data_IF_168139283984
#
_entry.id   IF_168139283984
#
_cell.length_a   1.000
_cell.length_b   1.000
_cell.length_c   1.000
_cell.angle_alpha   90.00
_cell.angle_beta   90.00
_cell.angle_gamma   90.00
#
_symmetry.space_group_name_H-M   'P 1'
#
loop_
_entity.id
_entity.type
_entity.pdbx_description
1 polymer ?
#
# COMPACT_ATOMS: atom_id res chain seq x y z
N UNK A 1 -32.36 -31.02 -7.45
CA UNK A 1 -31.01 -30.58 -8.09
C UNK A 1 -29.91 -31.77 -8.20
N UNK A 2 -29.78 -32.15 -7.46
CA UNK A 2 -28.73 -33.81 -7.48
C UNK A 2 -29.22 -34.45 -8.48
N UNK A 3 -30.65 -34.71 -8.84
CA UNK A 3 -30.99 -35.47 -10.06
C UNK A 3 -30.52 -35.66 -11.35
N UNK A 4 -29.97 -34.44 -11.91
CA UNK A 4 -29.72 -34.33 -13.39
C UNK A 4 -28.09 -34.05 -13.36
N UNK A 5 -27.62 -34.21 -11.94
CA UNK A 5 -25.78 -34.06 -12.18
C UNK A 5 -25.45 -35.71 -12.91
N UNK A 6 -24.75 -35.36 -13.85
CA UNK A 6 -24.03 -36.69 -14.44
C UNK A 6 -23.62 -37.65 -13.95
N UNK A 7 -23.63 -38.92 -13.56
CA UNK A 7 -23.29 -40.01 -12.57
C UNK A 7 -22.89 -41.17 -13.64
N UNK A 8 -22.01 -42.30 -13.10
CA UNK A 8 -21.56 -43.29 -13.31
C UNK A 8 -21.91 -44.36 -12.42
N UNK A 9 -22.95 -45.36 -12.80
CA UNK A 9 -23.09 -46.14 -11.72
C UNK A 9 -21.98 -47.41 -11.51
N UNK A 10 -20.96 -47.02 -10.45
CA UNK A 10 -19.89 -48.46 -9.63
C UNK A 10 -20.80 -49.18 -9.22
N UNK A 11 -19.97 -50.61 -9.53
CA UNK A 11 -20.57 -51.62 -8.34
C UNK A 11 -19.88 -51.52 -7.58
N UNK A 12 -20.83 -51.99 -6.28
CA UNK A 12 -19.96 -51.32 -5.16
C UNK A 12 -18.20 -52.32 -4.45
N UNK A 13 -18.03 -53.25 -5.10
CA UNK A 13 -16.74 -53.96 -5.63
C UNK A 13 -15.65 -53.09 -6.64
N UNK A 14 -16.16 -52.22 -6.88
CA UNK A 14 -15.17 -51.37 -7.87
C UNK A 14 -14.89 -50.05 -7.23
N UNK A 15 -15.35 -49.46 -6.13
CA UNK A 15 -15.00 -48.27 -5.05
C UNK A 15 -13.68 -48.37 -4.98
N UNK A 16 -13.31 -49.32 -4.24
CA UNK A 16 -11.70 -49.47 -3.77
C UNK A 16 -11.04 -49.04 -4.41
N UNK A 17 -10.91 -49.17 -6.23
CA UNK A 17 -10.07 -48.92 -6.84
C UNK A 17 -9.94 -47.36 -7.01
N UNK A 18 -10.98 -46.37 -6.46
CA UNK A 18 -11.11 -45.34 -6.63
C UNK A 18 -10.62 -44.33 -5.66
N UNK A 19 -11.44 -45.82 -4.07
CA UNK A 19 -10.81 -44.36 -2.63
C UNK A 19 -9.54 -43.85 -2.79
N UNK A 20 -9.41 -42.82 -2.63
CA UNK A 20 -7.85 -42.52 -1.65
C UNK A 20 -7.88 -42.91 -0.41
N UNK A 21 -6.08 -42.46 -0.63
CA UNK A 21 -5.53 -43.59 0.90
C UNK A 21 -3.93 -42.34 1.19
N UNK A 22 -3.54 -42.58 2.37
CA UNK A 22 -2.72 -41.64 2.71
C UNK A 22 -1.56 -42.40 2.23
N UNK A 23 -0.57 -41.49 1.45
CA UNK A 23 0.63 -41.57 0.82
C UNK A 23 0.47 -41.39 -0.65
N UNK A 24 -0.97 -41.96 -0.83
CA UNK A 24 -1.52 -41.55 -2.87
C UNK A 24 -0.77 -40.18 -3.01
N UNK A 25 -0.03 -40.44 -4.55
CA UNK A 25 0.38 -38.90 -5.02
C UNK A 25 -0.92 -38.86 -6.47
N UNK A 26 -1.64 -37.55 -5.87
CA UNK A 26 -2.28 -37.44 -7.17
C UNK A 26 -1.53 -36.17 -8.04
N UNK A 27 -1.89 -36.54 -9.63
CA UNK A 27 -1.39 -35.62 -10.69
C UNK A 27 -2.49 -34.68 -10.93
N UNK A 28 -2.17 -33.60 -11.70
CA UNK A 28 -3.28 -33.07 -12.65
C UNK A 28 -3.08 -33.12 -14.26
N UNK A 29 -4.09 -33.52 -14.72
CA UNK A 29 -3.59 -34.14 -16.20
C UNK A 29 -3.91 -33.36 -17.14
N UNK A 30 -4.55 -31.73 -17.07
CA UNK A 30 -5.57 -31.03 -17.98
C UNK A 30 -5.39 -29.92 -17.37
N UNK A 31 -5.29 -28.72 -18.53
CA UNK A 31 -5.10 -27.31 -18.15
C UNK A 31 -4.15 -26.59 -17.65
N UNK A 32 -4.44 -25.68 -17.36
CA UNK A 32 -2.99 -24.70 -17.12
C UNK A 32 -2.36 -25.52 -15.32
N UNK A 33 -2.86 -26.17 -14.76
CA UNK A 33 -1.91 -27.20 -13.70
C UNK A 33 -1.25 -28.35 -14.16
N UNK A 34 -1.58 -28.45 -15.67
CA UNK A 34 -1.09 -30.35 -16.31
C UNK A 34 0.65 -30.13 -15.08
N UNK A 35 1.08 -31.12 -14.93
CA UNK A 35 2.34 -31.42 -14.37
C UNK A 35 1.75 -31.40 -12.77
N UNK A 36 0.93 -30.47 -12.25
CA UNK A 36 1.44 -30.28 -10.43
C UNK A 36 0.79 -31.93 -9.51
N UNK A 37 1.59 -31.82 -8.60
CA UNK A 37 1.24 -32.96 -7.97
C UNK A 37 1.28 -32.91 -6.99
N UNK A 38 0.29 -34.15 -5.84
CA UNK A 38 -0.24 -33.67 -4.76
C UNK A 38 -0.31 -34.69 -3.82
N UNK A 39 1.27 -34.79 -2.40
CA UNK A 39 0.83 -35.78 -1.60
C UNK A 39 -0.26 -36.18 -1.09
N UNK A 40 -0.82 -36.86 -1.06
CA UNK A 40 -2.23 -37.22 -0.03
C UNK A 40 -1.85 -37.73 1.68
N UNK A 41 -1.33 -36.85 2.64
CA UNK A 41 -0.97 -37.02 4.22
C UNK A 41 -2.10 -37.64 4.73
N UNK A 42 -3.55 -37.03 4.65
CA UNK A 42 -4.53 -37.50 5.13
C UNK A 42 -6.13 -37.56 4.50
N UNK A 43 -6.67 -38.55 5.16
CA UNK A 43 -8.20 -38.61 4.61
C UNK A 43 -9.39 -38.79 5.13
N UNK A 44 -9.54 -38.04 5.86
CA UNK A 44 -10.11 -37.91 6.82
C UNK A 44 -11.83 -38.67 6.59
N UNK A 45 -12.21 -38.75 5.64
CA UNK A 45 -13.41 -38.96 5.22
C UNK A 45 -13.28 -39.82 3.69
N UNK A 46 -14.10 -40.86 3.59
CA UNK A 46 -13.97 -41.83 2.43
C UNK A 46 -14.22 -40.75 0.88
N UNK A 47 -12.93 -40.77 0.18
CA UNK A 47 -12.77 -39.71 -0.61
C UNK A 47 -12.62 -40.41 -1.85
N UNK A 48 -13.22 -40.32 -3.58
CA UNK A 48 -12.39 -40.26 -4.34
C UNK A 48 -11.82 -39.16 -5.15
N UNK A 49 -10.95 -39.57 -6.28
CA UNK A 49 -10.36 -38.22 -6.76
C UNK A 49 -11.25 -37.73 -8.01
N UNK A 50 -11.25 -36.65 -8.18
CA UNK A 50 -12.38 -35.84 -9.58
C UNK A 50 -11.19 -36.81 -11.07
N UNK A 51 -12.44 -36.78 -12.09
CA UNK A 51 -11.59 -37.72 -12.86
C UNK A 51 -10.57 -36.70 -14.12
N UNK A 52 -10.33 -35.55 -13.34
CA UNK A 52 -9.01 -34.71 -13.90
C UNK A 52 -7.88 -34.92 -13.30
N UNK A 53 -7.93 -35.94 -12.65
CA UNK A 53 -6.82 -36.43 -12.06
C UNK A 53 -6.14 -37.35 -11.79
N UNK A 54 -5.26 -37.80 -12.07
CA UNK A 54 -4.22 -39.24 -12.08
C UNK A 54 -3.53 -39.74 -10.67
N UNK A 55 -4.04 -40.82 -10.11
CA UNK A 55 -3.43 -41.27 -9.09
C UNK A 55 -2.58 -42.29 -9.20
N UNK A 56 -0.96 -41.88 -8.80
CA UNK A 56 -0.15 -42.76 -8.81
C UNK A 56 -0.18 -44.11 -8.08
N UNK A 57 0.43 -45.05 -8.25
CA UNK A 57 0.63 -46.10 -8.20
C UNK A 57 1.86 -46.51 -7.82
N UNK A 58 2.43 -46.87 -6.65
CA UNK A 58 4.04 -47.20 -7.23
C UNK A 58 4.26 -48.13 -5.99
N UNK A 59 5.56 -48.70 -6.15
CA UNK A 59 6.30 -50.20 -5.68
C UNK A 59 6.25 -49.45 -4.05
N UNK A 60 6.50 -50.45 -3.18
CA UNK A 60 6.83 -50.34 -1.76
C UNK A 60 8.67 -49.83 -1.50
N UNK A 61 9.12 -50.16 -2.62
CA UNK A 61 9.98 -49.80 -2.60
C UNK A 61 10.80 -48.43 -2.46
N UNK A 62 9.77 -47.73 -3.17
CA UNK A 62 9.76 -46.20 -2.92
C UNK A 62 9.07 -45.31 -1.98
N UNK A 63 9.68 -44.32 -1.56
CA UNK A 63 9.18 -43.54 -0.54
C UNK A 63 8.52 -42.38 -1.09
N UNK A 64 6.91 -42.29 -0.95
CA UNK A 64 6.26 -41.44 -1.72
C UNK A 64 6.68 -39.99 -1.55
N UNK A 65 7.69 -39.74 -0.24
CA UNK A 65 7.94 -38.10 -0.02
C UNK A 65 9.17 -38.20 -0.96
N UNK A 66 9.84 -39.06 -1.26
CA UNK A 66 10.92 -38.99 -2.57
C UNK A 66 9.98 -39.09 -3.71
N UNK A 67 9.27 -39.84 -4.27
CA UNK A 67 8.63 -39.67 -4.98
C UNK A 67 7.94 -38.04 -6.23
N UNK A 68 7.36 -37.44 -4.70
CA UNK A 68 7.11 -36.18 -4.50
C UNK A 68 7.79 -34.73 -4.91
N UNK A 69 9.05 -35.06 -4.16
CA UNK A 69 9.69 -34.11 -3.98
C UNK A 69 10.66 -34.73 -5.41
N UNK A 70 10.34 -35.60 -6.54
CA UNK A 70 11.18 -35.65 -7.63
C UNK A 70 10.29 -34.73 -8.46
N UNK A 71 8.80 -35.22 -8.51
CA UNK A 71 8.01 -34.44 -9.00
C UNK A 71 7.48 -33.13 -8.76
N UNK A 72 8.72 -32.02 -8.37
CA UNK A 72 8.84 -31.14 -8.56
C UNK A 72 10.32 -30.54 -8.86
N UNK A 73 10.85 -31.44 -8.72
CA UNK A 73 12.27 -31.37 -10.00
C UNK A 73 12.32 -30.90 -10.95
N UNK A 74 13.57 -30.30 -11.64
CA UNK A 74 13.37 -29.62 -12.76
C UNK A 74 13.80 -31.03 -14.14
N UNK A 75 14.19 -32.12 -13.52
CA UNK A 75 14.25 -33.36 -14.14
C UNK A 75 12.90 -34.34 -14.59
N UNK A 76 11.74 -33.97 -13.78
CA UNK A 76 10.51 -34.21 -14.07
C UNK A 76 10.03 -33.15 -14.64
N UNK A 77 10.20 -31.93 -14.74
CA UNK A 77 9.68 -31.12 -15.39
C UNK A 77 10.16 -30.47 -17.10
N UNK A 78 11.17 -31.26 -17.44
CA UNK A 78 11.82 -31.13 -18.65
C UNK A 78 11.27 -32.28 -19.00
N UNK A 79 10.92 -33.47 -18.58
CA UNK A 79 10.24 -34.67 -19.11
C UNK A 79 8.61 -34.74 -19.62
N UNK A 80 7.98 -33.94 -18.65
CA UNK A 80 6.74 -33.46 -18.85
C UNK A 80 6.54 -32.64 -20.12
N UNK A 81 7.86 -31.39 -20.10
CA UNK A 81 7.64 -30.72 -21.46
C UNK A 81 8.03 -31.29 -22.45
N UNK A 82 8.54 -32.57 -22.70
CA UNK A 82 9.05 -32.70 -23.70
C UNK A 82 7.98 -33.61 -24.54
N UNK A 83 7.29 -34.25 -23.35
CA UNK A 83 6.17 -35.34 -23.29
C UNK A 83 4.72 -35.13 -23.42
N UNK A 84 4.29 -33.70 -23.26
CA UNK A 84 3.30 -33.32 -23.48
C UNK A 84 3.02 -32.78 -24.85
N UNK A 85 1.61 -32.92 -25.42
CA UNK A 85 1.24 -32.27 -26.56
C UNK A 85 1.04 -30.73 -26.24
N UNK A 86 1.46 -29.99 -27.52
CA UNK A 86 0.97 -28.42 -27.29
C UNK A 86 -0.07 -28.26 -28.39
N UNK A 87 -0.99 -28.62 -27.30
CA UNK A 87 -2.45 -28.35 -27.85
C UNK A 87 -3.03 -26.52 -26.86
N UNK A 88 -4.18 -26.23 -27.56
CA UNK A 88 -4.32 -25.19 -26.86
C UNK A 88 -4.96 -25.60 -24.99
N UNK A 89 -5.28 -26.47 -24.39
CA UNK A 89 -5.25 -26.94 -23.46
C UNK A 89 -4.03 -28.27 -23.67
N UNK A 90 -2.77 -28.37 -22.34
CA UNK A 90 -2.11 -28.88 -22.39
C UNK A 90 -2.74 -30.17 -21.32
N UNK A 91 -2.66 -31.41 -22.14
CA UNK A 91 -2.96 -32.33 -21.38
C UNK A 91 -1.62 -33.53 -21.16
N UNK A 92 -1.91 -34.28 -20.46
CA UNK A 92 -0.61 -35.36 -19.75
C UNK A 92 -1.56 -36.59 -19.18
N UNK A 93 -1.53 -37.66 -20.28
CA UNK A 93 -1.71 -39.01 -20.08
C UNK A 93 -1.52 -40.05 -18.89
N UNK A 94 -2.06 -41.05 -18.25
CA UNK A 94 -1.27 -41.96 -17.54
C UNK A 94 0.04 -42.73 -18.54
N UNK A 95 -0.11 -43.13 -19.71
CA UNK A 95 0.99 -43.36 -20.17
C UNK A 95 2.21 -42.75 -20.46
N UNK A 96 2.28 -41.53 -20.66
CA UNK A 96 2.90 -40.54 -21.32
C UNK A 96 3.65 -40.46 -19.52
N UNK A 97 3.01 -40.04 -18.15
CA UNK A 97 3.12 -40.53 -17.12
C UNK A 97 4.44 -41.44 -16.49
N UNK A 98 3.94 -42.47 -17.40
CA UNK A 98 3.87 -43.96 -16.54
C UNK A 98 5.81 -43.90 -17.25
N UNK A 99 6.20 -43.34 -18.30
CA UNK A 99 6.77 -43.69 -19.29
C UNK A 99 8.38 -42.31 -18.71
N UNK A 100 7.83 -41.54 -17.95
CA UNK A 100 9.08 -41.02 -17.41
C UNK A 100 10.17 -41.42 -16.48
N UNK A 101 11.51 -41.60 -17.05
CA UNK A 101 12.59 -41.98 -15.87
C UNK A 101 12.60 -41.20 -14.75
N UNK A 102 12.58 -41.78 -13.34
CA UNK A 102 12.36 -42.01 -11.99
C UNK A 102 13.82 -42.37 -11.86
N UNK A 103 15.00 -41.64 -10.85
CA UNK A 103 16.56 -42.01 -10.41
C UNK A 103 16.08 -42.93 -9.01
N UNK A 104 15.93 -43.65 -8.91
CA UNK A 104 15.40 -44.80 -8.05
C UNK A 104 16.70 -45.46 -7.02
N UNK A 105 17.24 -44.41 -6.05
CA UNK A 105 18.46 -44.69 -5.40
C UNK A 105 17.74 -45.68 -3.99
N UNK A 106 18.67 -46.96 -3.50
CA UNK A 106 18.34 -47.46 -2.05
C UNK A 106 17.45 -46.38 -1.10
N UNK A 107 16.49 -47.97 -0.34
CA UNK A 107 15.46 -46.85 0.69
C UNK A 107 15.93 -46.07 1.49
N UNK A 108 17.21 -46.47 2.59
CA UNK A 108 17.94 -45.74 3.20
C UNK A 108 18.16 -43.94 2.53
N UNK A 109 18.52 -44.14 1.21
CA UNK A 109 18.89 -42.85 0.81
C UNK A 109 18.39 -42.33 0.10
N UNK A 110 17.03 -42.65 -0.20
CA UNK A 110 15.61 -42.03 -0.44
C UNK A 110 15.63 -41.37 0.99
N UNK A 111 15.36 -41.71 2.31
CA UNK A 111 15.22 -41.39 3.26
C UNK A 111 15.73 -40.46 3.60
N UNK A 112 17.14 -40.29 4.01
CA UNK A 112 18.17 -39.39 4.05
C UNK A 112 18.03 -38.41 3.15
N UNK A 113 18.03 -38.03 1.88
CA UNK A 113 17.28 -37.19 1.09
C UNK A 113 16.35 -36.41 1.59
N UNK A 114 15.05 -37.03 1.58
CA UNK A 114 13.73 -36.35 2.21
C UNK A 114 14.18 -35.93 3.64
N UNK A 115 14.59 -36.33 4.68
CA UNK A 115 15.24 -35.39 5.90
C UNK A 115 15.63 -34.36 5.12
N UNK A 116 16.47 -34.37 4.85
CA UNK A 116 17.39 -33.28 4.08
C UNK A 116 16.91 -32.08 3.60
N UNK A 117 15.73 -32.79 2.94
CA UNK A 117 14.98 -31.56 1.61
C UNK A 117 13.93 -30.86 2.52
N UNK A 118 13.66 -31.98 3.82
CA UNK A 118 12.31 -31.03 4.74
C UNK A 118 13.02 -30.22 5.41
N UNK A 119 14.32 -30.22 6.03
CA UNK A 119 14.81 -29.55 7.15
C UNK A 119 15.32 -28.41 6.02
N UNK A 120 15.71 -28.48 4.82
CA UNK A 120 16.16 -27.07 3.98
C UNK A 120 14.72 -26.68 3.87
N UNK A 121 13.46 -26.92 3.42
CA UNK A 121 12.27 -26.90 3.10
C UNK A 121 11.74 -25.61 4.40
N UNK A 122 11.63 -26.02 5.53
CA UNK A 122 11.18 -25.58 6.85
C UNK A 122 11.70 -24.05 6.72
N UNK A 123 13.34 -24.14 6.41
CA UNK A 123 14.12 -22.38 6.37
C UNK A 123 13.83 -21.92 4.92
N UNK A 124 12.86 -22.39 4.59
CA UNK A 124 12.76 -21.24 3.02
C UNK A 124 11.20 -20.58 3.44
N UNK A 125 10.21 -21.68 4.36
CA UNK A 125 9.10 -20.94 4.18
C UNK A 125 9.01 -20.27 5.32
N UNK A 126 9.72 -20.09 6.50
CA UNK A 126 9.90 -19.21 7.26
C UNK A 126 10.57 -17.82 6.75
N UNK A 127 11.25 -18.11 5.73
CA UNK A 127 12.30 -16.68 5.10
C UNK A 127 11.09 -16.89 4.39
N UNK A 128 10.46 -17.11 3.41
CA UNK A 128 9.05 -16.62 2.71
C UNK A 128 7.58 -15.42 3.71
N UNK A 129 7.89 -16.64 4.69
CA UNK A 129 6.71 -16.05 5.87
C UNK A 129 7.60 -14.03 6.12
N UNK A 130 8.79 -14.10 6.67
CA UNK A 130 9.58 -12.97 6.58
C UNK A 130 9.15 -11.83 5.65
N UNK A 131 9.93 -12.54 4.52
CA UNK A 131 10.10 -11.56 3.58
C UNK A 131 8.11 -11.11 2.52
N UNK A 132 7.21 -11.75 2.97
CA UNK A 132 5.60 -11.49 2.78
C UNK A 132 5.66 -10.54 3.63
N UNK A 133 5.81 -10.66 5.24
CA UNK A 133 5.86 -9.78 5.94
C UNK A 133 6.16 -8.13 6.11
N UNK A 134 7.65 -8.24 5.38
CA UNK A 134 8.24 -6.93 5.01
C UNK A 134 7.80 -6.17 3.92
N UNK A 135 7.42 -6.88 3.18
CA UNK A 135 6.82 -6.40 1.69
C UNK A 135 5.59 -5.61 2.56
N UNK A 136 4.70 -6.18 2.78
CA UNK A 136 3.33 -5.84 3.73
C UNK A 136 3.57 -4.44 4.83
N UNK A 137 4.61 -4.89 5.26
CA UNK A 137 4.98 -3.32 6.09
C UNK A 137 5.63 -2.54 6.00
N UNK A 138 6.06 -2.52 4.12
CA UNK A 138 6.52 -1.54 3.33
C UNK A 138 5.49 -1.08 2.60
N UNK A 139 3.94 -1.69 2.52
CA UNK A 139 3.43 -1.40 1.59
C UNK A 139 2.75 -0.15 2.43
N UNK A 140 2.24 -1.00 3.57
CA UNK A 140 1.35 -0.15 4.50
C UNK A 140 2.23 1.15 5.11
N UNK A 141 3.72 1.28 5.89
CA UNK A 141 4.19 2.03 6.27
C UNK A 141 4.09 3.55 5.75
N UNK A 142 4.17 3.58 4.35
CA UNK A 142 4.26 5.31 3.75
C UNK A 142 2.75 5.77 4.09
N UNK A 143 2.08 5.27 4.17
CA UNK A 143 0.76 5.98 4.17
C UNK A 143 0.30 5.96 5.68
N UNK A 144 0.58 4.84 6.63
CA UNK A 144 0.44 5.01 8.19
C UNK A 144 0.92 6.29 8.83
N UNK A 145 2.85 6.18 8.31
CA UNK A 145 3.28 7.60 8.57
C UNK A 145 3.35 8.91 7.74
N UNK A 146 2.69 8.79 6.37
CA UNK A 146 1.60 10.67 6.31
C UNK A 146 0.47 10.89 7.30
N UNK A 147 0.09 9.79 7.79
CA UNK A 147 -1.18 10.21 8.47
C UNK A 147 -1.00 10.78 9.70
N UNK A 148 0.17 9.78 10.36
CA UNK A 148 0.10 10.53 11.62
C UNK A 148 1.67 11.76 11.37
N UNK A 149 2.05 11.81 10.96
CA UNK A 149 2.69 13.43 10.65
C UNK A 149 1.56 14.64 10.51
N UNK A 150 0.93 14.18 9.30
CA UNK A 150 -0.14 15.06 9.11
C UNK A 150 -1.21 15.37 10.27
N UNK A 151 -1.55 14.29 11.35
CA UNK A 151 -1.96 14.27 12.55
C UNK A 151 -1.48 15.39 13.70
N UNK A 152 -0.20 14.90 13.58
CA UNK A 152 0.85 15.74 14.75
C UNK A 152 0.98 17.54 13.86
N UNK A 153 0.70 17.33 12.55
CA UNK A 153 0.77 18.56 12.15
C UNK A 153 -0.48 19.73 11.94
N UNK A 154 -1.31 18.91 12.24
CA UNK A 154 -2.92 19.62 12.53
C UNK A 154 -2.61 20.10 14.26
N UNK A 155 -2.51 19.07 15.10
CA UNK A 155 -2.34 18.97 16.60
C UNK A 155 -1.11 20.49 16.59
N UNK A 156 -0.17 20.56 15.96
CA UNK A 156 0.43 22.03 15.64
C UNK A 156 1.99 21.40 16.18
N UNK A 157 1.69 20.12 17.10
CA UNK A 157 3.26 19.45 17.97
C UNK A 157 4.76 19.45 17.02
N UNK A 158 4.38 19.35 15.77
CA UNK A 158 5.71 19.23 15.28
C UNK A 158 6.73 20.18 15.39
N UNK A 159 6.21 21.69 15.88
CA UNK A 159 6.89 22.54 16.45
C UNK A 159 7.22 22.33 17.51
N UNK A 160 7.93 22.93 18.87
CA UNK A 160 8.12 23.41 20.43
C UNK A 160 7.06 24.25 20.34
N UNK A 161 5.98 24.52 21.36
CA UNK A 161 4.89 25.55 21.18
C UNK A 161 5.36 26.23 22.39
N UNK A 162 5.16 27.51 22.28
CA UNK A 162 5.42 28.98 23.51
C UNK A 162 4.28 28.54 24.22
N UNK A 163 4.42 28.35 25.54
CA UNK A 163 3.30 28.75 26.77
C UNK A 163 2.75 30.14 26.69
N UNK A 164 3.75 31.13 25.90
CA UNK A 164 2.44 32.03 25.48
C UNK A 164 1.77 32.17 24.17
N UNK A 165 1.45 31.50 23.68
CA UNK A 165 0.75 31.98 22.77
C UNK A 165 -0.58 31.70 23.04
N UNK A 166 -1.22 32.87 21.93
CA UNK A 166 -2.48 32.57 21.77
C UNK A 166 -3.36 31.48 21.63
N UNK A 167 -4.30 31.12 22.57
CA UNK A 167 -5.08 29.59 22.00
C UNK A 167 -6.31 30.54 21.15
N UNK A 168 -5.86 29.46 20.03
CA UNK A 168 -6.49 29.29 18.61
C UNK A 168 -8.25 29.90 19.08
N UNK A 169 -8.56 28.93 20.16
CA UNK A 169 -9.78 29.36 20.92
C UNK A 169 -10.20 31.05 20.39
N UNK A 170 -9.16 32.12 21.40
CA UNK A 170 -9.41 33.06 21.14
C UNK A 170 -9.37 33.99 20.06
N UNK A 171 -8.63 33.63 19.27
CA UNK A 171 -9.03 34.17 17.54
C UNK A 171 -9.79 33.95 16.97
N UNK A 172 -10.80 32.87 17.04
CA UNK A 172 -11.71 32.32 16.30
C UNK A 172 -13.00 33.12 17.26
N UNK A 173 -13.48 33.66 18.49
CA UNK A 173 -14.11 34.26 19.24
C UNK A 173 -14.00 35.53 18.26
N UNK A 174 -12.81 36.51 18.41
CA UNK A 174 -12.61 37.63 17.35
C UNK A 174 -13.28 37.71 16.15
N UNK A 175 -12.92 36.86 15.58
CA UNK A 175 -13.07 36.43 13.87
C UNK A 175 -14.71 36.22 13.63
N UNK A 176 -15.52 35.80 14.62
CA UNK A 176 -16.78 35.50 14.21
C UNK A 176 -17.08 36.59 15.00
N UNK A 177 -16.91 37.89 16.29
CA UNK A 177 -17.10 38.59 16.14
C UNK A 177 -17.28 40.26 15.03
N UNK A 178 -16.15 40.10 14.55
CA UNK A 178 -15.61 41.07 13.50
C UNK A 178 -16.57 40.49 12.25
N UNK A 179 -16.87 39.06 12.12
CA UNK A 179 -17.72 38.69 10.55
C UNK A 179 -19.19 39.34 11.27
N UNK A 180 -19.68 38.87 12.62
CA UNK A 180 -20.82 39.95 12.86
C UNK A 180 -21.10 41.16 12.77
N UNK A 181 -19.91 42.20 12.82
CA UNK A 181 -19.99 43.32 12.88
C UNK A 181 -20.35 43.60 11.23
N UNK A 182 -19.67 43.00 10.38
CA UNK A 182 -19.16 43.47 8.68
C UNK A 182 -21.13 42.49 8.30
N UNK A 183 -21.16 41.88 8.74
CA UNK A 183 -22.74 41.61 8.73
C UNK A 183 -23.25 42.56 8.94
N UNK A 184 -23.71 43.27 10.31
CA UNK A 184 -24.90 44.05 10.27
C UNK A 184 -24.52 45.37 9.42
N UNK A 185 -23.07 45.67 9.54
CA UNK A 185 -23.00 46.90 8.20
C UNK A 185 -22.93 46.48 7.03
N UNK A 186 -23.64 45.38 7.20
CA UNK A 186 -24.22 44.94 5.32
C UNK A 186 -23.31 44.45 4.22
N UNK A 187 -21.71 44.57 4.54
CA UNK A 187 -20.52 44.37 3.44
C UNK A 187 -20.16 42.77 3.22
N UNK A 188 -21.14 42.36 4.06
CA UNK A 188 -21.14 40.95 4.34
C UNK A 188 -22.17 40.40 3.80
N UNK A 189 -22.69 39.04 3.70
CA UNK A 189 -23.66 38.44 3.46
C UNK A 189 -23.64 37.52 4.73
N UNK A 190 -24.47 37.19 5.17
CA UNK A 190 -24.78 36.52 6.09
C UNK A 190 -24.76 34.64 6.00
N UNK A 191 -23.66 33.97 7.06
CA UNK A 191 -23.80 32.40 6.17
C UNK A 191 -25.16 31.92 6.61
N UNK A 192 -25.46 31.04 5.64
CA UNK A 192 -26.72 30.29 5.84
C UNK A 192 -26.68 29.16 6.51
N UNK A 193 -25.74 28.35 6.63
CA UNK A 193 -25.13 27.40 7.31
C UNK A 193 -23.79 27.69 8.52
N UNK A 194 -24.09 28.36 9.96
CA UNK A 194 -22.58 28.20 10.98
C UNK A 194 -23.09 26.93 11.46
N UNK A 195 -21.79 26.15 11.59
CA UNK A 195 -21.40 24.89 12.21
C UNK A 195 -20.73 25.00 13.29
N UNK A 196 -21.25 24.35 14.34
CA UNK A 196 -20.15 23.97 15.54
C UNK A 196 -19.69 22.95 15.99
N UNK A 197 -18.47 22.96 15.73
CA UNK A 197 -17.49 21.48 16.09
C UNK A 197 -17.49 21.83 17.70
N UNK A 198 -18.22 20.69 18.09
CA UNK A 198 -17.41 20.13 20.12
C UNK A 198 -17.37 18.93 19.96
N UNK A 199 -16.54 19.13 21.32
CA UNK A 199 -16.32 17.15 21.57
C UNK A 199 -16.99 16.46 22.85
N UNK A 200 -17.12 15.54 22.82
CA UNK A 200 -18.68 14.74 23.54
C UNK A 200 -18.00 13.15 23.49
N UNK A 201 -17.84 12.84 24.73
CA UNK A 201 -16.85 11.15 25.09
C UNK A 201 -15.96 10.93 24.57
N UNK A 202 -14.83 11.51 24.32
CA UNK A 202 -13.81 11.63 23.54
C UNK A 202 -13.63 11.90 21.92
N UNK A 203 -14.82 12.11 21.77
CA UNK A 203 -14.97 12.18 19.23
C UNK A 203 -15.65 13.57 19.41
N UNK A 204 -15.04 14.22 18.74
CA UNK A 204 -15.52 15.34 17.48
C UNK A 204 -16.89 15.40 17.13
N UNK A 205 -17.94 16.06 17.64
CA UNK A 205 -19.14 16.18 16.54
C UNK A 205 -19.15 17.77 15.74
N UNK A 206 -20.24 17.51 14.44
CA UNK A 206 -20.63 18.70 13.85
C UNK A 206 -22.20 18.75 14.04
N UNK A 207 -22.20 20.17 14.90
CA UNK A 207 -23.87 19.99 14.71
C UNK A 207 -23.87 21.69 13.63
N UNK A 208 -25.32 21.09 12.85
CA UNK A 208 -25.77 21.53 11.83
C UNK A 208 -27.07 21.64 12.44
N UNK A 209 -27.69 23.63 12.66
CA UNK A 209 -28.75 23.49 13.37
C UNK A 209 -29.63 22.53 14.71
N UNK A 210 -30.26 21.39 14.12
CA UNK A 210 -30.85 20.49 15.13
C UNK A 210 -29.98 18.89 14.65
N UNK A 211 -29.32 19.00 13.82
CA UNK A 211 -28.74 17.72 13.42
C UNK A 211 -27.08 17.58 14.05
N UNK A 212 -26.60 16.56 15.07
CA UNK A 212 -25.68 16.33 15.39
C UNK A 212 -24.73 15.33 15.14
N UNK A 213 -23.72 15.04 14.36
CA UNK A 213 -23.29 14.27 13.55
C UNK A 213 -21.75 14.03 13.87
N UNK A 214 -20.93 12.70 14.15
CA UNK A 214 -19.57 12.56 14.32
C UNK A 214 -18.91 12.55 13.21
N UNK A 215 -18.07 13.25 13.21
CA UNK A 215 -17.19 13.82 12.40
C UNK A 215 -15.77 13.09 12.14
N UNK A 216 -14.86 12.57 13.23
CA UNK A 216 -13.84 11.72 13.37
C UNK A 216 -13.26 10.84 12.27
N UNK A 217 -14.32 10.53 11.16
CA UNK A 217 -14.28 9.99 10.02
C UNK A 217 -14.20 10.81 8.89
N UNK A 218 -14.44 11.75 8.99
CA UNK A 218 -14.83 12.75 7.87
C UNK A 218 -13.82 13.78 8.05
N UNK A 219 -13.25 13.82 8.88
CA UNK A 219 -11.54 14.80 8.39
C UNK A 219 -11.44 14.51 7.16
N UNK A 220 -11.14 15.13 5.94
CA UNK A 220 -10.65 14.78 4.54
C UNK A 220 -9.28 15.27 4.57
N UNK A 221 -8.39 14.01 4.81
CA UNK A 221 -7.27 13.97 4.64
C UNK A 221 -6.48 14.01 3.53
N UNK A 222 -7.57 14.16 2.49
CA UNK A 222 -7.09 14.39 0.97
C UNK A 222 -6.11 15.89 0.70
N UNK A 223 -4.80 16.17 0.33
CA UNK A 223 -4.12 17.24 0.30
C UNK A 223 -4.67 17.88 -0.90
N UNK A 224 -5.22 19.08 -0.16
CA UNK A 224 -6.42 20.26 -1.72
C UNK A 224 -5.72 20.38 -2.49
N UNK A 225 -5.89 19.68 -3.68
CA UNK A 225 -5.33 20.14 -5.31
C UNK A 225 -5.50 20.98 -5.28
N UNK A 226 -3.92 21.69 -5.24
CA UNK A 226 -3.15 23.38 -4.93
C UNK A 226 -3.78 24.11 -7.18
N UNK A 227 -4.50 24.72 -7.02
CA UNK A 227 -5.11 25.07 -8.37
C UNK A 227 -3.74 25.54 -8.92
N UNK A 228 -3.48 24.67 -10.19
CA UNK A 228 -2.28 25.57 -10.83
C UNK A 228 -2.61 26.72 -11.45
N UNK A 229 -2.10 27.76 -11.29
CA UNK A 229 -2.52 29.27 -12.54
C UNK A 229 -1.53 28.04 -13.92
N UNK A 230 -1.98 28.29 -14.87
CA UNK A 230 -2.16 28.15 -16.24
C UNK A 230 -0.69 28.17 -16.38
N UNK A 231 0.12 26.85 -16.58
CA UNK A 231 1.49 27.13 -17.88
C UNK A 231 1.16 25.31 -17.99
N UNK A 232 0.89 25.13 -19.44
CA UNK A 232 1.15 24.23 -20.49
C UNK A 232 2.21 23.34 -20.95
N UNK A 233 3.00 22.15 -20.99
CA UNK A 233 2.71 21.29 -20.41
C UNK A 233 4.42 20.52 -20.55
N UNK A 234 4.86 20.18 -19.30
CA UNK A 234 6.00 18.95 -18.83
C UNK A 234 6.24 18.59 -17.74
N UNK A 235 5.11 17.44 -17.27
CA UNK A 235 4.96 16.64 -16.05
C UNK A 235 5.87 15.83 -16.05
N UNK A 236 6.74 16.36 -14.98
CA UNK A 236 7.46 14.56 -14.05
C UNK A 236 8.51 15.18 -13.09
N UNK A 237 9.04 16.67 -13.53
CA UNK A 237 9.80 16.77 -11.96
C UNK A 237 9.37 17.83 -11.09
N UNK A 238 8.00 18.05 -11.28
CA UNK A 238 7.61 19.07 -10.34
C UNK A 238 7.31 18.67 -8.90
N UNK A 239 6.84 17.19 -8.44
CA UNK A 239 6.65 16.69 -6.83
C UNK A 239 7.95 16.72 -6.11
N UNK A 240 8.73 16.22 -6.81
CA UNK A 240 10.21 16.37 -6.08
C UNK A 240 10.59 17.30 -5.61
N UNK A 241 9.92 18.83 -6.41
CA UNK A 241 10.54 19.97 -6.20
C UNK A 241 9.65 20.81 -4.88
N UNK A 242 8.49 20.74 -5.04
CA UNK A 242 7.49 20.81 -4.14
C UNK A 242 7.49 20.43 -3.07
N UNK A 243 7.92 19.31 -2.96
CA UNK A 243 8.29 19.14 -1.29
C UNK A 243 9.65 19.41 -0.51
N UNK A 244 10.98 19.49 -1.15
CA UNK A 244 11.97 20.44 -0.89
C UNK A 244 11.68 21.94 -0.57
N UNK A 245 10.77 22.35 -1.29
CA UNK A 245 10.64 23.74 -1.54
C UNK A 245 9.54 24.39 -0.08
N UNK A 246 8.48 23.45 0.03
CA UNK A 246 7.91 23.30 1.08
C UNK A 246 8.60 23.39 2.39
N UNK A 247 9.39 22.24 2.24
CA UNK A 247 10.09 22.39 3.51
C UNK A 247 11.21 23.57 4.08
N UNK A 248 11.85 24.08 3.05
CA UNK A 248 12.85 24.57 3.41
C UNK A 248 12.01 26.45 3.58
N UNK A 249 11.26 26.96 3.41
CA UNK A 249 10.42 28.21 3.64
C UNK A 249 9.56 28.14 4.88
N UNK A 250 9.26 26.90 5.47
CA UNK A 250 8.79 26.84 6.81
C UNK A 250 9.88 27.10 7.98
N UNK A 251 11.29 26.98 7.76
CA UNK A 251 12.52 27.03 8.47
C UNK A 251 12.93 28.90 8.53
N UNK A 252 12.24 29.12 7.23
CA UNK A 252 12.82 31.08 7.39
C UNK A 252 11.92 31.93 7.49
N UNK A 253 10.42 31.56 7.85
CA UNK A 253 9.59 32.61 7.72
C UNK A 253 9.20 33.23 9.66
N UNK A 254 10.29 32.46 10.66
CA UNK A 254 10.30 33.49 11.51
C UNK A 254 11.40 34.44 11.60
N UNK A 255 12.12 34.64 10.64
CA UNK A 255 12.71 35.67 10.51
C UNK A 255 12.16 37.19 9.67
N UNK A 256 11.17 37.18 9.16
CA UNK A 256 10.85 37.94 8.19
C UNK A 256 9.26 38.93 8.80
N UNK A 257 8.95 38.07 9.90
CA UNK A 257 7.88 38.93 11.02
C UNK A 257 8.53 39.76 12.00
N UNK A 258 10.08 39.55 12.17
CA UNK A 258 10.33 40.48 13.42
C UNK A 258 11.31 41.17 12.19
N UNK A 259 11.47 41.34 11.00
CA UNK A 259 12.40 42.03 9.89
C UNK A 259 11.43 43.45 9.47
N UNK A 260 10.00 43.51 9.13
CA UNK A 260 9.12 44.16 8.66
C UNK A 260 8.95 45.38 9.86
N UNK A 261 8.64 44.78 11.35
CA UNK A 261 8.33 46.01 12.26
C UNK A 261 9.32 46.74 12.68
N UNK A 262 10.75 46.30 12.21
CA UNK A 262 12.24 47.02 12.60
C UNK A 262 12.08 48.06 11.21
N UNK A 263 11.83 48.03 10.33
CA UNK A 263 12.48 48.35 8.92
C UNK A 263 11.29 49.65 8.45
N UNK A 264 10.15 49.77 8.31
CA UNK A 264 9.18 50.70 8.61
C UNK A 264 9.51 52.24 8.97
N UNK A 265 9.65 53.38 8.22
CA UNK A 265 9.65 54.59 8.78
C UNK A 265 8.70 55.11 9.18
N UNK A 266 9.24 55.64 10.45
CA UNK A 266 7.91 56.40 11.33
C UNK A 266 7.34 56.90 11.13
N UNK A 267 7.26 57.56 9.83
CA UNK A 267 6.45 59.10 8.81
C UNK A 267 5.49 58.49 7.94
N UNK A 268 5.32 57.28 7.29
CA UNK A 268 4.27 56.78 6.18
C UNK A 268 3.44 56.89 6.90
N UNK A 269 2.27 57.10 6.44
CA UNK A 269 0.74 57.64 7.26
C UNK A 269 0.31 56.32 6.87
N UNK A 270 -0.57 55.64 7.79
CA UNK A 270 -1.19 54.32 7.37
C UNK A 270 -2.23 54.37 6.38
N UNK A 271 -2.85 55.17 5.91
CA UNK A 271 -3.45 55.35 5.11
C UNK A 271 -3.17 55.57 3.46
N UNK A 272 -1.70 55.86 3.58
CA UNK A 272 -0.92 55.08 2.25
C UNK A 272 -0.84 53.88 2.20
N UNK A 273 -0.11 53.03 2.92
CA UNK A 273 -0.08 51.65 3.27
C UNK A 273 -1.51 51.03 2.71
N UNK A 274 -2.34 50.99 2.52
CA UNK A 274 -3.47 50.73 2.89
C UNK A 274 -4.23 51.11 0.88
N UNK A 275 -3.86 52.41 0.53
CA UNK A 275 -3.76 52.24 -0.33
C UNK A 275 -3.04 52.08 -1.90
N UNK A 276 -1.67 51.43 -1.35
CA UNK A 276 -1.45 50.83 -2.62
C UNK A 276 -1.59 49.47 -3.22
N UNK A 277 -1.85 49.44 -4.68
CA UNK A 277 -2.88 48.44 -5.14
C UNK A 277 -1.74 47.50 -5.31
N UNK A 278 -2.70 46.41 -5.59
CA UNK A 278 -1.66 45.03 -5.00
C UNK A 278 -1.02 44.18 -6.02
N UNK A 279 -0.38 44.83 -7.09
CA UNK A 279 0.66 44.79 -8.51
C UNK A 279 2.07 45.32 -7.42
N UNK A 280 1.80 46.65 -6.92
CA UNK A 280 3.29 47.26 -6.64
C UNK A 280 3.30 46.70 -4.84
N UNK A 281 3.27 46.47 -4.33
CA UNK A 281 3.11 45.15 -2.93
C UNK A 281 4.03 43.88 -4.02
N UNK A 282 3.86 43.34 -5.22
CA UNK A 282 4.38 42.17 -5.70
C UNK A 282 5.90 42.89 -6.79
N UNK A 283 5.95 43.62 -6.88
CA UNK A 283 6.73 44.34 -7.39
C UNK A 283 8.35 44.30 -6.54
N UNK A 284 8.12 44.97 -5.16
CA UNK A 284 8.87 45.26 -4.20
C UNK A 284 9.38 43.31 -3.53
N UNK A 285 8.37 42.86 -3.47
CA UNK A 285 8.76 41.46 -3.24
C UNK A 285 9.68 40.92 -4.41
N UNK A 286 9.29 40.77 -5.69
CA UNK A 286 10.14 40.60 -6.61
C UNK A 286 11.34 41.06 -6.98
N UNK A 287 12.02 42.48 -6.73
CA UNK A 287 13.13 42.95 -6.23
C UNK A 287 13.92 41.92 -5.44
N UNK A 288 13.32 41.79 -4.46
CA UNK A 288 14.05 41.13 -3.32
C UNK A 288 14.60 39.91 -3.50
N UNK A 289 13.67 39.18 -3.75
CA UNK A 289 13.96 37.81 -4.42
C UNK A 289 15.03 37.32 -5.41
N UNK A 290 15.13 38.47 -6.58
CA UNK A 290 15.94 38.61 -7.28
C UNK A 290 17.39 38.93 -6.72
N UNK A 291 17.56 39.41 -5.92
CA UNK A 291 19.24 39.87 -5.59
C UNK A 291 19.44 39.00 -4.29
N UNK A 292 18.83 37.88 -3.64
CA UNK A 292 19.27 36.77 -3.58
C UNK A 292 19.69 35.82 -4.18
N UNK A 293 18.81 35.86 -5.10
CA UNK A 293 19.19 35.07 -6.25
C UNK A 293 20.80 34.28 -6.58
N UNK A 294 21.37 35.82 -6.80
CA UNK A 294 22.71 35.69 -7.22
C UNK A 294 23.80 35.46 -6.16
N UNK A 295 23.04 35.69 -4.69
CA UNK A 295 23.80 34.96 -3.60
C UNK A 295 23.88 33.16 -3.65
N UNK A 296 23.14 32.79 -4.10
CA UNK A 296 23.09 31.60 -3.94
C UNK A 296 23.25 30.29 -4.67
N UNK A 297 23.39 31.30 -6.32
CA UNK A 297 24.43 30.60 -7.67
C UNK A 297 25.58 30.26 -7.06
N UNK A 298 26.67 31.52 -6.09
CA UNK A 298 27.47 31.22 -6.38
C UNK A 298 27.98 30.61 -4.74
N UNK A 299 27.36 29.95 -4.11
CA UNK A 299 27.25 29.00 -2.82
C UNK A 299 27.31 27.48 -3.60
N UNK A 300 26.55 27.65 -4.51
CA UNK A 300 25.55 25.88 -5.27
C UNK A 300 27.31 26.02 -5.79
N UNK A 301 27.79 26.56 -6.47
CA UNK A 301 29.09 26.34 -7.57
C UNK A 301 30.08 25.96 -6.69
N UNK A 302 30.64 26.13 -5.13
CA UNK A 302 31.50 25.47 -4.07
C UNK A 302 30.75 24.16 -4.03
N UNK A 303 29.98 23.66 -4.13
CA UNK A 303 29.50 22.41 -3.25
C UNK A 303 29.41 21.27 -4.45
N UNK A 304 29.28 21.27 -5.53
CA UNK A 304 29.45 20.32 -6.32
C UNK A 304 31.34 19.86 -6.59
N UNK A 305 32.21 20.09 -5.51
CA UNK A 305 33.15 19.92 -5.93
C UNK A 305 33.55 19.03 -4.67
N UNK A 306 32.94 18.54 -3.97
CA UNK A 306 32.81 17.40 -2.77
C UNK A 306 32.23 16.85 -2.59
#
# INVERSE_FOLDING_TARGET
MWETVPYCDIKEGEIDAYLLKPNDILFARTGGTVGKSYLVQEVPEEAIYAGYLIRTKYSNQLCPQYLKYFMESELYWSQLREGTIVTAQPNCNGKTLGNMLVPIPPSHEQIRIVEKLNAVMAHVIEYGTIDSRLKHLNNIFPERLKKSILQEAVQGKLVPQDPYDEPAAVLLERIRAEKQKLVAEGKIKRDKHESVIFRMDNSHYEKHGSEEVCIDDKLPFEIPKIRPRSIHPAGELQDKYLFIWKVQIKMQNRAIHSAMVRFLPRTADQATILRTNRLQKISLFRFFIRKKEKSLQSILEKMDTW
#
